data_IF_774091117145
#
_entry.id   IF_774091117145
#
_cell.length_a   1.000
_cell.length_b   1.000
_cell.length_c   1.000
_cell.angle_alpha   90.00
_cell.angle_beta   90.00
_cell.angle_gamma   90.00
#
_symmetry.space_group_name_H-M   'P 1'
#
loop_
_entity.id
_entity.type
_entity.pdbx_description
1 polymer ?
#
# COMPACT_ATOMS: atom_id res chain seq x y z
N UNK A 1 -3.97 -1.37 5.73
CA UNK A 1 -3.30 -2.36 5.45
C UNK A 1 -2.09 -3.25 6.49
N UNK A 2 -1.40 -2.71 7.07
CA UNK A 2 -0.03 -2.68 7.81
C UNK A 2 -0.61 -3.38 9.10
N UNK A 3 -1.83 -3.22 9.63
CA UNK A 3 -2.39 -3.64 10.98
C UNK A 3 -2.94 -5.73 10.67
N UNK A 4 -3.33 -5.72 9.53
CA UNK A 4 -3.15 -7.16 8.85
C UNK A 4 -2.97 -8.08 9.71
N UNK A 5 -1.27 -7.68 9.72
CA UNK A 5 -0.11 -9.15 9.86
C UNK A 5 -0.43 -8.65 11.76
N UNK A 6 -1.34 -8.19 12.42
CA UNK A 6 -1.46 -8.37 13.80
C UNK A 6 -2.56 -9.04 13.95
N UNK A 7 -3.94 -9.21 13.32
CA UNK A 7 -5.45 -9.86 13.31
C UNK A 7 -5.34 -11.16 12.53
N UNK A 8 -4.85 -12.46 13.07
CA UNK A 8 -4.43 -13.46 12.41
C UNK A 8 -6.02 -14.23 11.68
N UNK A 9 -7.16 -13.34 12.75
CA UNK A 9 -8.78 -13.81 11.88
C UNK A 9 -9.40 -12.91 11.14
N UNK A 10 -8.76 -12.04 10.23
CA UNK A 10 -8.78 -11.04 9.84
C UNK A 10 -8.36 -11.87 7.85
N UNK A 11 -9.28 -11.87 7.13
CA UNK A 11 -9.65 -11.80 5.56
C UNK A 11 -8.07 -11.42 5.14
N UNK A 12 -7.29 -12.29 4.64
CA UNK A 12 -6.13 -11.77 3.88
C UNK A 12 -4.95 -11.79 4.75
N UNK A 13 -5.03 -12.02 6.35
CA UNK A 13 -3.93 -11.98 6.99
C UNK A 13 -2.88 -13.04 6.64
N UNK A 14 -2.90 -14.15 6.04
CA UNK A 14 -2.02 -15.17 5.86
C UNK A 14 -1.09 -14.61 4.79
N UNK A 15 -1.88 -13.75 3.79
CA UNK A 15 -1.08 -13.21 2.74
C UNK A 15 -0.13 -12.14 3.40
N UNK A 16 -0.69 -11.42 3.70
CA UNK A 16 -0.09 -9.88 4.81
C UNK A 16 0.88 -10.62 5.63
N UNK A 17 1.01 -12.16 6.05
CA UNK A 17 2.25 -12.36 6.55
C UNK A 17 2.86 -13.16 5.75
N UNK A 18 2.77 -13.45 4.91
CA UNK A 18 3.64 -13.51 3.52
C UNK A 18 4.49 -12.69 3.28
N UNK A 19 3.79 -11.59 2.71
CA UNK A 19 4.02 -10.31 2.44
C UNK A 19 5.29 -9.81 3.27
N UNK A 20 5.35 -9.64 4.49
CA UNK A 20 6.12 -9.29 6.06
C UNK A 20 7.40 -10.33 5.57
N UNK A 21 7.47 -11.53 5.75
CA UNK A 21 7.88 -12.58 5.42
C UNK A 21 9.05 -12.34 4.16
N UNK A 22 8.46 -12.59 3.13
CA UNK A 22 9.50 -12.10 1.92
C UNK A 22 10.36 -10.75 2.17
N UNK A 23 9.65 -9.59 2.68
CA UNK A 23 9.95 -8.08 2.73
C UNK A 23 11.34 -8.39 3.77
N UNK A 24 11.31 -9.16 4.84
CA UNK A 24 12.16 -9.82 6.11
C UNK A 24 13.27 -10.23 5.42
N UNK A 25 13.06 -11.43 4.39
CA UNK A 25 13.71 -12.12 3.93
C UNK A 25 14.33 -11.22 2.20
N UNK A 26 14.64 -9.71 2.35
CA UNK A 26 14.79 -9.36 1.48
C UNK A 26 14.37 -9.57 0.14
N UNK A 27 13.26 -10.25 -0.11
CA UNK A 27 12.93 -10.27 -1.66
C UNK A 27 12.22 -9.41 -2.08
N UNK A 28 11.15 -8.71 -1.04
CA UNK A 28 10.62 -7.80 -1.62
C UNK A 28 10.96 -6.21 -1.10
N UNK A 29 11.11 -4.66 -1.46
CA UNK A 29 11.28 -3.60 -0.21
C UNK A 29 9.94 -3.42 -0.38
N UNK A 30 9.18 -2.50 0.94
CA UNK A 30 8.36 -2.36 0.79
C UNK A 30 7.89 -0.44 1.34
N UNK A 31 7.80 -0.05 0.38
CA UNK A 31 7.26 1.50 0.54
C UNK A 31 6.25 1.97 0.92
N UNK A 32 5.78 2.95 2.10
CA UNK A 32 4.64 3.62 1.88
C UNK A 32 4.91 5.39 1.79
N UNK A 33 3.60 6.14 1.62
CA UNK A 33 3.93 7.23 2.41
C UNK A 33 3.70 7.38 4.07
N UNK A 34 4.66 8.48 4.49
CA UNK A 34 4.88 8.59 5.75
C UNK A 34 3.15 8.43 6.96
N UNK A 35 2.18 8.66 6.48
CA UNK A 35 1.17 8.61 6.82
C UNK A 35 0.70 7.02 7.10
N UNK A 36 1.36 6.05 6.86
CA UNK A 36 1.11 4.76 7.42
C UNK A 36 1.51 4.82 9.04
N UNK A 37 2.53 5.54 9.46
CA UNK A 37 2.72 5.76 11.06
C UNK A 37 1.36 6.03 11.59
N UNK A 38 0.60 7.21 11.15
CA UNK A 38 -0.84 7.22 11.78
C UNK A 38 -1.95 6.20 11.68
N UNK A 39 -1.83 5.53 10.42
CA UNK A 39 -2.82 4.71 9.80
C UNK A 39 -2.48 2.97 11.03
N UNK A 40 -1.48 3.03 11.28
CA UNK A 40 -0.69 1.97 12.34
C UNK A 40 -1.31 2.32 13.52
N UNK A 41 -0.84 3.42 14.10
CA UNK A 41 -1.09 4.49 15.40
C UNK A 41 -2.75 4.02 15.79
N UNK A 42 -4.02 4.62 14.41
CA UNK A 42 -5.04 5.06 14.73
C UNK A 42 -5.98 3.82 14.51
N UNK A 43 -5.19 2.71 13.84
CA UNK A 43 -6.23 1.23 13.62
C UNK A 43 -6.11 0.57 15.00
N UNK A 44 -4.84 0.68 15.47
CA UNK A 44 -4.47 -0.01 17.23
C UNK A 44 -5.14 0.76 18.17
N UNK A 45 -5.62 1.95 18.18
CA UNK A 45 -6.65 2.62 18.74
C UNK A 45 -8.12 2.29 18.40
N UNK A 46 -7.88 2.02 17.32
CA UNK A 46 -9.52 1.53 17.13
C UNK A 46 -10.13 0.53 17.51
N UNK A 47 -8.64 -0.28 17.95
CA UNK A 47 -8.86 -2.10 17.89
C UNK A 47 -9.41 -2.18 19.74
N UNK A 48 -8.04 -1.22 20.39
CA UNK A 48 -8.16 -1.35 21.35
C UNK A 48 -9.84 -0.45 21.72
N UNK A 49 -10.36 0.43 21.31
CA UNK A 49 -11.86 0.70 21.63
C UNK A 49 -12.52 -0.25 21.42
N UNK A 50 -12.34 -1.10 20.50
CA UNK A 50 -13.38 -2.34 20.05
C UNK A 50 -13.26 -3.24 20.97
N UNK A 51 -12.31 -3.20 21.94
CA UNK A 51 -11.92 -4.52 22.69
C UNK A 51 -11.72 -5.54 22.03
N UNK A 52 -11.00 -5.39 20.87
CA UNK A 52 -10.13 -6.80 19.88
C UNK A 52 -8.49 -6.62 20.80
N UNK A 53 -7.67 -5.57 21.32
CA UNK A 53 -6.54 -5.87 22.15
C UNK A 53 -6.93 -5.22 23.27
N UNK A 54 -6.06 -5.45 24.25
CA UNK A 54 -5.24 -4.95 25.70
C UNK A 54 -4.47 -4.36 25.19
N UNK A 55 -4.33 -2.82 26.49
CA UNK A 55 -2.99 -1.92 26.08
C UNK A 55 -2.11 -2.49 25.77
N UNK A 56 -1.31 -3.33 26.46
CA UNK A 56 -0.06 -4.04 26.28
C UNK A 56 -0.08 -4.72 24.98
N UNK A 57 -1.15 -5.15 24.27
CA UNK A 57 -0.98 -5.58 22.92
C UNK A 57 -0.59 -4.53 22.02
N UNK A 58 -1.26 -3.29 21.96
CA UNK A 58 -1.22 -2.62 21.43
C UNK A 58 0.02 -1.63 21.29
N UNK A 59 0.83 -1.42 22.31
CA UNK A 59 2.41 -1.28 22.91
C UNK A 59 3.08 -1.94 21.69
N UNK A 60 3.00 -3.30 21.77
CA UNK A 60 4.03 -4.49 21.40
C UNK A 60 3.72 -4.68 19.16
N UNK A 61 2.37 -4.01 19.32
CA UNK A 61 2.52 -3.75 17.47
C UNK A 61 2.98 -2.73 17.23
N UNK A 62 2.31 -1.93 17.75
CA UNK A 62 3.22 -0.38 17.80
C UNK A 62 4.75 -0.63 17.42
N UNK A 63 5.76 -0.81 18.58
CA UNK A 63 6.68 -1.12 18.74
C UNK A 63 7.38 -2.23 17.85
N UNK A 64 6.32 -3.18 17.09
CA UNK A 64 6.81 -4.34 16.15
C UNK A 64 6.76 -3.63 14.52
N UNK A 65 5.72 -2.59 14.39
CA UNK A 65 5.36 -1.83 13.27
C UNK A 65 6.72 -0.74 12.91
N UNK A 66 7.38 -0.22 13.97
CA UNK A 66 8.51 0.28 14.23
C UNK A 66 9.69 -0.53 13.41
N UNK A 67 9.43 -1.69 14.12
CA UNK A 67 11.10 -2.77 13.37
C UNK A 67 10.80 -2.91 12.02
N UNK A 68 9.63 -3.03 11.45
CA UNK A 68 9.51 -3.03 10.39
C UNK A 68 10.52 -2.34 9.20
N UNK A 69 10.97 -2.54 8.10
CA UNK A 69 11.76 -1.50 7.82
C UNK A 69 11.03 -1.21 6.18
N UNK A 70 9.62 -0.44 6.70
CA UNK A 70 9.09 0.06 5.96
C UNK A 70 9.82 1.40 5.24
N UNK A 71 10.08 1.69 3.90
CA UNK A 71 10.60 2.76 3.36
C UNK A 71 9.46 3.97 3.78
N UNK A 72 9.60 4.68 4.51
CA UNK A 72 8.42 6.03 4.60
C UNK A 72 8.61 7.35 3.76
N UNK A 73 7.73 7.40 2.62
CA UNK A 73 8.17 8.52 1.52
C UNK A 73 7.29 9.71 1.77
N UNK A 74 7.72 10.77 2.01
CA UNK A 74 6.84 11.99 1.65
C UNK A 74 6.80 12.30 0.57
N UNK A 75 5.40 12.65 0.40
CA UNK A 75 4.43 12.68 -1.03
C UNK A 75 4.33 14.02 -1.58
N UNK A 76 5.49 15.14 -0.81
CA UNK A 76 5.56 16.74 -1.49
C UNK A 76 5.32 16.59 -2.78
N UNK A 77 6.23 16.25 -3.21
CA UNK A 77 6.47 16.51 -4.80
C UNK A 77 5.16 15.75 -5.65
N UNK A 78 4.75 14.66 -5.04
CA UNK A 78 3.64 14.05 -5.43
C UNK A 78 1.92 14.51 -5.55
N UNK A 79 2.05 15.51 -4.15
CA UNK A 79 0.84 16.32 -4.42
C UNK A 79 -0.11 16.41 -5.51
N UNK A 80 -0.01 16.90 -6.72
CA UNK A 80 -0.73 17.39 -8.30
C UNK A 80 -1.52 15.95 -8.48
N UNK A 81 -0.05 14.98 -8.70
CA UNK A 81 -0.52 13.57 -8.89
C UNK A 81 -1.42 12.88 -8.09
N UNK A 82 -1.13 12.84 -6.77
CA UNK A 82 -2.39 12.39 -5.71
C UNK A 82 -3.22 13.30 -5.91
N UNK A 83 -4.10 14.58 -6.20
CA UNK A 83 -5.05 15.12 -6.34
C UNK A 83 -5.63 14.66 -7.84
N UNK A 84 -4.86 14.60 -8.97
CA UNK A 84 -6.01 14.40 -9.73
C UNK A 84 -6.21 12.96 -9.60
N UNK A 85 -5.20 11.94 -9.44
CA UNK A 85 -6.16 10.19 -8.90
C UNK A 85 -7.10 10.40 -8.07
N UNK A 86 -7.24 11.33 -6.96
CA UNK A 86 -8.20 11.58 -6.11
C UNK A 86 -9.72 11.76 -6.85
N UNK A 87 -9.06 12.99 -7.22
CA UNK A 87 -10.34 13.30 -8.05
C UNK A 87 -10.86 12.06 -9.24
N UNK A 88 -10.36 11.59 -10.13
CA UNK A 88 -10.27 10.47 -11.46
C UNK A 88 -10.99 9.61 -10.37
N UNK A 89 -10.84 8.75 -9.63
CA UNK A 89 -10.77 7.87 -8.72
C UNK A 89 -12.28 7.82 -7.95
N UNK A 90 -12.58 9.37 -7.59
CA UNK A 90 -13.38 9.35 -6.16
C UNK A 90 -12.72 8.95 -4.96
N UNK A 91 -11.48 9.15 -4.59
CA UNK A 91 -10.60 8.15 -3.29
C UNK A 91 -10.09 9.50 -2.75
N UNK A 92 -10.33 9.28 -1.26
CA UNK A 92 -8.87 10.08 -0.25
C UNK A 92 -7.77 10.58 -0.78
N UNK A 93 -7.41 11.69 -0.86
CA UNK A 93 -6.14 11.73 -0.75
C UNK A 93 -5.19 11.18 -0.35
N UNK A 94 -5.97 10.70 0.77
CA UNK A 94 -5.15 9.62 1.86
C UNK A 94 -4.62 8.46 0.75
N UNK A 95 -5.82 7.68 0.03
CA UNK A 95 -5.76 6.42 -0.37
C UNK A 95 -4.95 6.83 -2.13
N UNK A 96 -5.57 8.07 -1.93
CA UNK A 96 -4.80 8.26 -4.35
C UNK A 96 -3.43 8.52 -3.61
N UNK A 97 -2.54 9.32 -2.20
CA UNK A 97 -1.45 8.89 -2.39
C UNK A 97 -0.63 7.63 -2.11
N UNK A 98 -1.53 6.65 -1.81
CA UNK A 98 -0.55 5.30 -2.14
C UNK A 98 -0.35 5.28 -3.51
N UNK A 99 -1.16 5.57 -4.37
CA UNK A 99 -1.21 5.60 -5.98
C UNK A 99 -0.42 6.00 -6.35
N UNK A 100 -0.15 7.70 -6.38
CA UNK A 100 0.76 8.27 -6.71
C UNK A 100 2.00 7.98 -6.67
N UNK A 101 2.71 7.14 -5.46
CA UNK A 101 3.87 6.72 -4.48
C UNK A 101 4.02 5.29 -5.52
N UNK A 102 2.82 4.05 -5.88
CA UNK A 102 2.98 3.33 -6.66
C UNK A 102 3.52 3.26 -7.98
N UNK A 103 3.11 4.38 -8.64
CA UNK A 103 2.93 5.10 -10.18
C UNK A 103 4.44 5.36 -9.82
N UNK A 104 4.54 6.22 -9.21
CA UNK A 104 5.86 7.46 -9.01
C UNK A 104 7.08 6.39 -8.91
N UNK A 105 6.89 4.99 -8.52
CA UNK A 105 8.15 3.89 -8.01
C UNK A 105 8.12 3.15 -8.99
N UNK A 106 7.69 2.84 -10.32
CA UNK A 106 6.78 1.71 -11.09
C UNK A 106 6.75 0.45 -9.88
N UNK A 107 5.89 0.65 -8.86
CA UNK A 107 5.75 -0.71 -8.41
C UNK A 107 4.19 -0.97 -7.98
N UNK A 108 4.23 -2.22 -7.76
CA UNK A 108 2.64 -2.72 -7.39
C UNK A 108 2.24 -1.85 -6.25
N UNK A 109 1.05 -1.56 -5.84
CA UNK A 109 0.21 -1.57 -4.72
C UNK A 109 -0.21 -2.19 -4.50
N UNK A 110 -0.08 -3.23 -3.52
CA UNK A 110 -0.77 -4.17 -2.70
C UNK A 110 -1.82 -3.59 -1.41
N UNK A 111 -3.24 -3.79 -1.69
CA UNK A 111 -4.20 -2.98 -1.09
C UNK A 111 -5.27 -4.14 -0.54
N UNK A 112 -5.48 -4.04 1.13
CA UNK A 112 -6.71 -4.55 1.76
C UNK A 112 -7.45 -3.42 1.27
N UNK A 113 -7.57 -2.66 0.92
CA UNK A 113 -8.59 -1.40 1.68
C UNK A 113 -10.15 -2.08 -0.14
N UNK A 114 -11.09 -2.61 -0.06
CA UNK A 114 -11.91 -3.11 -0.92
C UNK A 114 -12.29 -2.10 -1.57
N UNK A 115 -12.41 -0.80 -1.15
CA UNK A 115 -13.25 0.72 -1.55
C UNK A 115 -12.11 1.11 -2.71
N UNK A 116 -10.85 0.83 -2.15
CA UNK A 116 -9.96 1.71 -3.47
C UNK A 116 -9.60 0.68 -4.51
N UNK A 117 -9.55 -0.67 -4.25
CA UNK A 117 -9.28 -1.65 -5.03
C UNK A 117 -9.74 -1.85 -6.04
N UNK A 118 -11.33 -1.57 -5.76
CA UNK A 118 -12.96 -1.92 -6.71
C UNK A 118 -12.79 -0.18 -7.45
N UNK A 119 -12.58 0.72 -7.06
CA UNK A 119 -12.24 1.99 -7.70
C UNK A 119 -11.40 2.03 -9.01
N UNK A 120 -9.86 1.27 -8.49
CA UNK A 120 -9.26 1.85 -9.80
C UNK A 120 -8.42 0.51 -10.56
N UNK A 121 -8.86 -1.49 -10.10
CA UNK A 121 -8.47 -2.55 -10.81
C UNK A 121 -8.88 -2.29 -12.01
N UNK A 122 -9.51 -1.72 -12.37
CA UNK A 122 -9.70 -1.61 -14.68
C UNK A 122 -9.06 -1.16 -14.80
N UNK A 123 -8.57 0.28 -14.36
CA UNK A 123 -7.99 1.15 -14.97
C UNK A 123 -6.17 1.06 -14.70
N UNK A 124 -5.61 0.61 -13.23
CA UNK A 124 -4.80 0.78 -13.12
C UNK A 124 -4.18 -0.96 -12.63
N UNK A 125 -3.85 -1.76 -13.44
CA UNK A 125 -3.95 -3.35 -12.96
C UNK A 125 -2.33 -3.44 -12.56
N UNK A 126 -1.90 -2.45 -11.58
CA UNK A 126 -0.27 -2.46 -10.86
C UNK A 126 -1.22 -2.49 -9.44
N UNK A 127 -2.26 -2.46 -9.25
CA UNK A 127 -2.89 -2.38 -7.75
C UNK A 127 -3.75 -4.08 -7.53
N UNK A 128 -2.98 -4.74 -6.95
CA UNK A 128 -3.01 -6.15 -6.27
C UNK A 128 -4.18 -5.86 -5.48
N UNK A 129 -4.90 -6.62 -4.93
CA UNK A 129 -5.67 -7.03 -4.32
C UNK A 129 -4.55 -8.14 -2.93
N UNK A 130 -4.96 -7.97 -1.27
CA UNK A 130 -3.67 -8.43 -0.86
C UNK A 130 -4.03 -10.22 -1.22
N UNK A 131 -5.12 -10.50 -1.07
CA UNK A 131 -5.46 -12.09 -1.03
C UNK A 131 -4.43 -12.84 -2.34
N UNK A 132 -4.62 -12.16 -3.61
CA UNK A 132 -3.88 -12.96 -4.42
C UNK A 132 -2.58 -12.72 -4.02
N UNK A 133 -1.56 -12.51 -3.38
CA UNK A 133 -0.69 -12.39 -2.58
C UNK A 133 0.05 -13.68 -2.79
N UNK A 134 1.20 -14.33 -3.50
CA UNK A 134 1.40 -15.73 -4.00
C UNK A 134 0.69 -16.40 -3.67
N UNK A 135 -0.21 -16.09 -5.16
CA UNK A 135 -0.85 -16.40 -6.19
C UNK A 135 -0.38 -16.90 -7.42
N UNK A 136 -0.05 -17.53 -8.33
CA UNK A 136 0.46 -17.65 -9.56
C UNK A 136 0.45 -16.20 -10.57
N UNK A 137 -0.24 -15.49 -10.39
CA UNK A 137 -1.08 -14.33 -10.88
C UNK A 137 -0.26 -12.64 -10.52
N UNK A 138 0.31 -12.89 -9.49
CA UNK A 138 0.76 -11.91 -8.65
C UNK A 138 2.52 -11.87 -9.31
N UNK A 139 2.91 -12.23 -10.59
CA UNK A 139 4.35 -12.25 -10.77
C UNK A 139 4.74 -10.82 -11.20
N UNK A 140 5.57 -10.00 -10.28
CA UNK A 140 6.19 -8.64 -10.00
C UNK A 140 6.60 -8.51 -11.93
N UNK A 141 6.54 -9.11 -13.03
CA UNK A 141 6.95 -9.02 -13.94
C UNK A 141 5.66 -8.27 -14.72
N UNK A 142 4.53 -7.70 -14.35
CA UNK A 142 3.51 -6.93 -14.61
C UNK A 142 3.46 -5.51 -13.78
N UNK A 143 3.84 -5.46 -12.94
CA UNK A 143 4.05 -3.84 -12.19
C UNK A 143 4.30 -2.79 -13.11
N UNK A 144 5.24 -3.60 -14.21
CA UNK A 144 6.55 -2.46 -14.74
C UNK A 144 6.23 -1.72 -16.01
N UNK A 145 5.07 -2.75 -16.70
CA UNK A 145 4.74 -2.20 -18.29
C UNK A 145 3.93 -1.10 -18.61
N UNK A 146 3.71 -0.69 -17.71
CA UNK A 146 2.69 0.56 -18.39
C UNK A 146 3.30 2.13 -17.77
N UNK A 147 3.93 1.66 -17.15
CA UNK A 147 5.18 3.28 -16.49
C UNK A 147 5.57 3.69 -17.48
N UNK A 148 6.79 2.92 -18.63
CA UNK A 148 7.09 3.37 -19.57
C UNK A 148 6.42 3.93 -20.98
N UNK A 149 5.01 3.67 -20.69
CA UNK A 149 4.35 4.53 -21.66
C UNK A 149 3.91 5.50 -21.49
N UNK A 150 4.12 6.13 -20.57
CA UNK A 150 3.40 7.78 -19.89
C UNK A 150 4.84 8.41 -20.18
N UNK A 151 6.28 8.24 -19.92
CA UNK A 151 7.33 8.65 -20.27
C UNK A 151 7.94 8.89 -21.54
N UNK A 152 7.68 8.01 -22.70
CA UNK A 152 7.57 8.22 -24.06
C UNK A 152 6.78 9.38 -24.37
N UNK A 153 5.62 9.38 -23.63
CA UNK A 153 4.57 10.39 -24.10
C UNK A 153 5.29 12.11 -23.47
N UNK A 154 5.90 12.17 -22.59
CA UNK A 154 6.28 13.37 -21.95
C UNK A 154 7.86 13.77 -23.37
N UNK A 155 8.38 12.73 -23.95
CA UNK A 155 9.24 13.16 -25.21
C UNK A 155 8.81 13.74 -26.06
N UNK A 156 7.66 13.55 -26.82
CA UNK A 156 6.97 14.08 -27.99
C UNK A 156 5.95 15.71 -27.78
N UNK A 157 6.43 16.04 -26.71
CA UNK A 157 6.32 17.69 -26.49
C UNK A 157 7.36 18.71 -26.06
N UNK A 158 8.33 17.85 -26.49
CA UNK A 158 9.45 18.91 -26.14
C UNK A 158 10.18 18.23 -27.84
N UNK A 159 10.11 18.64 -28.99
CA UNK A 159 10.46 18.73 -30.39
C UNK A 159 9.94 19.57 -30.99
#
# INVERSE_FOLDING_TARGET
>A
MALKWYFPDEEGAEQALSLLRDHVEEKVELHAPSLIDYEVLNGALVALRKGRLQGEQMIHIVENFQKVAVRREEIGELFPRTLSLSESYGRSAHDASYLALAEARGACLITADRRLYNAVKKELPWVLWIEDYGSSVASQKDCSRETESLEKSKDHLSS
#
